data_IF_010758062325
#
_entry.id   IF_010758062325
#
_cell.length_a   1.000
_cell.length_b   1.000
_cell.length_c   1.000
_cell.angle_alpha   90.00
_cell.angle_beta   90.00
_cell.angle_gamma   90.00
#
_symmetry.space_group_name_H-M   'P 1'
#
loop_
_entity.id
_entity.type
_entity.pdbx_description
1 polymer ?
#
# COMPACT_ATOMS: atom_id res chain seq x y z
N UNK A 1 -7.08 -16.00 -17.70
CA UNK A 1 -6.64 -14.89 -17.31
C UNK A 1 -6.68 -14.18 -18.64
N UNK A 2 -7.10 -13.27 -18.63
CA UNK A 2 -6.85 -12.26 -19.80
C UNK A 2 -6.21 -10.99 -19.55
N UNK A 3 -4.74 -11.39 -19.61
CA UNK A 3 -3.93 -10.07 -19.35
C UNK A 3 -4.09 -8.82 -20.02
N UNK A 4 -5.13 -8.63 -20.91
CA UNK A 4 -5.70 -7.51 -21.80
C UNK A 4 -6.06 -6.79 -20.58
N UNK A 5 -7.13 -7.36 -19.56
CA UNK A 5 -8.08 -6.55 -18.81
C UNK A 5 -7.58 -5.47 -17.70
N UNK A 6 -6.22 -5.58 -17.43
CA UNK A 6 -5.26 -5.10 -16.64
C UNK A 6 -4.44 -4.06 -16.89
N UNK A 7 -3.94 -4.00 -18.10
CA UNK A 7 -2.77 -3.23 -18.87
C UNK A 7 -2.68 -1.72 -18.35
N UNK A 8 -4.24 -1.08 -17.73
CA UNK A 8 -3.57 0.06 -17.44
C UNK A 8 -3.19 0.39 -16.08
N UNK A 9 -3.58 -1.07 -14.76
CA UNK A 9 -2.72 -0.48 -13.56
C UNK A 9 -1.58 -0.81 -13.73
N UNK A 10 -1.06 -0.63 -14.78
CA UNK A 10 0.82 -0.72 -14.62
C UNK A 10 1.36 0.49 -15.01
N UNK A 11 0.13 1.09 -15.46
CA UNK A 11 0.42 2.77 -15.84
C UNK A 11 0.26 3.96 -14.55
N UNK A 12 -0.48 3.43 -13.65
CA UNK A 12 -0.93 3.82 -12.11
C UNK A 12 0.19 4.42 -11.61
N UNK A 13 1.24 4.32 -11.31
CA UNK A 13 2.27 4.80 -10.67
C UNK A 13 2.65 5.85 -11.37
N UNK A 14 2.81 5.92 -12.69
CA UNK A 14 3.31 7.13 -14.18
C UNK A 14 2.34 7.80 -13.93
N UNK A 15 0.87 7.91 -13.82
CA UNK A 15 -0.04 8.90 -13.92
C UNK A 15 -0.37 9.54 -12.05
N UNK A 16 0.22 8.67 -11.03
CA UNK A 16 0.32 9.15 -9.67
C UNK A 16 1.33 10.42 -9.27
N UNK A 17 2.08 9.74 -9.65
CA UNK A 17 3.69 10.22 -9.01
C UNK A 17 3.91 11.85 -9.42
N UNK A 18 3.48 12.37 -10.38
CA UNK A 18 3.35 14.05 -10.66
C UNK A 18 3.12 14.50 -9.44
N UNK A 19 1.50 14.12 -9.35
CA UNK A 19 1.31 14.78 -8.05
C UNK A 19 1.56 14.84 -6.73
N UNK A 20 1.69 13.52 -6.30
CA UNK A 20 2.57 13.40 -4.73
C UNK A 20 3.70 14.17 -4.64
N UNK A 21 4.68 14.57 -5.96
CA UNK A 21 5.85 14.77 -5.91
C UNK A 21 6.37 16.45 -4.76
N UNK A 22 5.28 16.82 -4.55
CA UNK A 22 5.43 17.94 -3.88
C UNK A 22 5.94 17.03 -2.30
N UNK A 23 5.32 16.09 -1.72
CA UNK A 23 5.46 15.82 -0.84
C UNK A 23 6.29 14.66 -0.28
N UNK A 24 7.17 14.06 -1.98
CA UNK A 24 7.59 13.38 -1.86
C UNK A 24 9.09 12.87 -2.73
N UNK A 25 10.02 12.93 -2.66
CA UNK A 25 10.75 12.41 -3.78
C UNK A 25 11.26 11.20 -4.15
N UNK A 26 10.71 10.30 -5.28
CA UNK A 26 10.58 9.38 -5.74
C UNK A 26 11.93 8.55 -5.32
N UNK A 27 12.23 7.90 -5.15
CA UNK A 27 13.60 7.12 -5.13
C UNK A 27 13.93 6.01 -5.48
N UNK A 28 13.11 5.57 -6.00
CA UNK A 28 12.56 4.02 -6.73
C UNK A 28 11.99 3.92 -7.42
N UNK A 29 11.84 3.79 -9.13
CA UNK A 29 10.62 3.13 -10.00
C UNK A 29 11.59 1.62 -9.86
N UNK A 30 10.55 0.82 -10.01
CA UNK A 30 10.43 -0.32 -9.94
C UNK A 30 9.64 -1.45 -11.29
N UNK A 31 10.00 -0.86 -12.46
CA UNK A 31 9.27 -1.44 -13.67
C UNK A 31 9.31 -3.02 -14.23
N UNK A 32 8.81 -3.87 -14.03
CA UNK A 32 8.65 -4.73 -14.43
C UNK A 32 8.67 -4.86 -15.93
N UNK A 33 9.82 -5.36 -16.91
CA UNK A 33 9.30 -5.09 -18.29
C UNK A 33 8.61 -6.97 -18.36
N UNK A 34 7.46 -6.09 -18.90
CA UNK A 34 5.86 -7.10 -19.10
C UNK A 34 6.71 -8.14 -20.69
N UNK A 35 6.49 -9.56 -20.04
CA UNK A 35 7.56 -10.15 -21.26
C UNK A 35 6.24 -11.21 -21.05
N UNK A 36 5.26 -11.94 -22.22
CA UNK A 36 4.16 -12.39 -22.47
C UNK A 36 4.59 -13.69 -22.26
N UNK A 37 5.78 -14.01 -22.53
CA UNK A 37 6.45 -15.55 -22.39
C UNK A 37 6.98 -15.53 -21.23
N UNK A 38 7.36 -14.75 -20.27
CA UNK A 38 7.59 -15.22 -18.84
C UNK A 38 6.64 -15.46 -17.75
N UNK A 39 6.82 -16.45 -16.94
CA UNK A 39 6.07 -16.40 -16.33
C UNK A 39 5.81 -15.21 -15.19
N UNK A 40 4.43 -14.64 -15.19
CA UNK A 40 4.22 -13.48 -14.81
C UNK A 40 4.42 -13.68 -13.50
N UNK A 41 4.26 -14.34 -12.62
CA UNK A 41 4.61 -15.21 -11.34
C UNK A 41 6.16 -14.58 -10.95
N UNK A 42 7.02 -14.97 -11.44
CA UNK A 42 8.60 -15.15 -11.90
C UNK A 42 8.68 -13.66 -11.35
N UNK A 43 8.27 -12.87 -12.21
CA UNK A 43 8.61 -11.24 -12.58
C UNK A 43 7.85 -9.89 -11.36
N UNK A 44 6.55 -10.73 -10.46
CA UNK A 44 5.83 -10.12 -9.38
C UNK A 44 6.65 -10.98 -8.20
N UNK A 45 7.39 -11.99 -8.28
CA UNK A 45 8.07 -12.01 -7.10
C UNK A 45 9.75 -11.21 -7.34
N UNK A 46 9.92 -11.12 -7.85
CA UNK A 46 11.18 -10.13 -8.05
C UNK A 46 10.41 -8.74 -7.99
N UNK A 47 9.40 -7.98 -8.63
CA UNK A 47 9.11 -6.97 -8.19
C UNK A 47 8.80 -6.72 -6.18
N UNK A 48 8.46 -7.63 -6.08
CA UNK A 48 8.00 -7.74 -4.70
C UNK A 48 9.31 -8.07 -3.63
N UNK A 49 9.97 -8.37 -4.29
CA UNK A 49 11.87 -8.58 -3.89
C UNK A 49 12.51 -7.28 -3.90
N UNK A 50 12.13 -6.55 -4.52
CA UNK A 50 12.75 -5.37 -4.80
C UNK A 50 11.99 -4.15 -4.46
N UNK A 51 10.77 -4.66 -3.89
CA UNK A 51 10.33 -3.91 -2.96
C UNK A 51 10.42 -3.26 -2.05
N UNK A 52 10.15 -4.83 -1.04
CA UNK A 52 10.64 -5.49 -0.05
C UNK A 52 12.45 -4.76 0.53
N UNK A 53 13.09 -4.63 -0.50
CA UNK A 53 14.31 -4.09 0.04
C UNK A 53 14.50 -2.78 0.23
N UNK A 54 13.77 -1.77 -1.04
CA UNK A 54 13.69 -0.70 -0.88
C UNK A 54 12.84 -0.14 0.46
N UNK A 55 11.70 -1.21 0.65
CA UNK A 55 11.00 -0.49 2.10
C UNK A 55 11.55 -0.62 2.87
N UNK A 56 12.16 -1.76 3.21
CA UNK A 56 13.52 -1.97 4.57
C UNK A 56 14.27 -1.23 4.81
N UNK A 57 14.90 -0.98 3.28
CA UNK A 57 16.08 0.59 3.36
C UNK A 57 15.71 1.88 3.75
N UNK A 58 14.34 2.04 3.16
CA UNK A 58 13.71 3.46 3.46
C UNK A 58 13.37 3.70 5.01
N UNK A 59 12.50 2.64 5.60
CA UNK A 59 12.48 2.71 6.89
C UNK A 59 13.40 2.66 8.29
N UNK A 60 14.45 1.49 7.95
CA UNK A 60 15.64 1.84 8.26
C UNK A 60 16.25 2.78 8.22
N UNK A 61 16.08 3.95 7.65
CA UNK A 61 16.74 4.81 7.43
C UNK A 61 15.79 5.92 8.33
N UNK A 62 14.68 5.46 8.49
CA UNK A 62 13.84 6.21 9.51
C UNK A 62 12.62 7.20 8.28
N UNK A 63 12.52 6.98 7.23
CA UNK A 63 11.64 7.72 6.12
C UNK A 63 10.16 6.78 6.65
N UNK A 64 9.11 7.44 6.11
CA UNK A 64 7.79 6.96 6.03
C UNK A 64 7.59 6.61 4.83
N UNK A 65 7.26 5.44 3.99
CA UNK A 65 7.39 5.22 2.61
C UNK A 65 5.48 5.36 1.99
N UNK A 66 5.89 5.93 1.17
CA UNK A 66 4.88 5.89 -0.21
C UNK A 66 4.97 5.08 -1.59
N UNK A 67 4.28 4.02 -1.86
CA UNK A 67 3.77 2.97 -2.84
C UNK A 67 2.89 3.26 -3.40
N UNK A 68 2.93 3.56 -4.78
CA UNK A 68 2.30 3.96 -5.94
C UNK A 68 2.25 2.97 -6.64
N UNK A 69 1.22 1.67 -6.50
CA UNK A 69 1.30 0.58 -7.26
C UNK A 69 0.09 0.46 -8.28
N UNK A 70 0.09 -0.85 -8.74
CA UNK A 70 -0.87 -1.11 -9.81
C UNK A 70 -2.03 -1.75 -8.92
N UNK A 71 -1.76 -3.08 -8.46
CA UNK A 71 -2.41 -4.27 -8.00
C UNK A 71 -2.26 -4.57 -6.45
N UNK A 72 -3.34 -5.02 -5.86
CA UNK A 72 -2.48 -5.24 -4.69
C UNK A 72 -1.57 -6.35 -3.90
N UNK A 73 -1.12 -7.38 -5.13
CA UNK A 73 -0.06 -8.04 -5.03
C UNK A 73 1.47 -7.64 -4.15
N UNK A 74 1.21 -6.25 -4.51
CA UNK A 74 2.52 -5.21 -4.08
C UNK A 74 2.62 -5.38 -2.65
N UNK A 75 1.60 -5.57 -2.04
CA UNK A 75 1.82 -5.58 0.03
C UNK A 75 2.50 -6.97 -0.10
N UNK A 76 2.70 -8.10 -0.55
CA UNK A 76 3.45 -9.16 -0.63
C UNK A 76 4.67 -8.23 -0.07
N UNK A 77 5.64 -7.43 -1.13
CA UNK A 77 6.59 -6.99 -1.10
C UNK A 77 6.42 -6.11 0.12
N UNK A 78 5.77 -4.79 0.13
CA UNK A 78 6.15 -3.89 0.96
C UNK A 78 5.71 -4.27 2.75
N UNK A 79 4.64 -5.08 3.09
CA UNK A 79 4.74 -5.22 3.83
C UNK A 79 5.81 -6.15 4.51
N UNK A 80 6.21 -7.49 4.00
CA UNK A 80 7.45 -8.16 3.99
C UNK A 80 8.91 -7.56 4.69
N UNK A 81 8.90 -6.39 3.34
CA UNK A 81 9.91 -5.28 3.86
C UNK A 81 9.72 -4.23 5.12
N UNK A 82 8.79 -4.15 5.40
CA UNK A 82 8.37 -3.20 6.68
C UNK A 82 8.56 -4.37 7.79
N UNK A 83 8.24 -5.43 7.86
CA UNK A 83 7.76 -6.40 9.06
C UNK A 83 9.43 -6.71 9.37
N UNK A 84 10.40 -6.69 8.64
CA UNK A 84 11.75 -6.81 8.64
C UNK A 84 11.92 -5.71 10.28
N UNK A 85 12.13 -3.78 9.85
CA UNK A 85 12.09 -3.04 10.39
C UNK A 85 11.57 -2.94 11.95
N UNK A 86 9.83 -3.16 11.36
CA UNK A 86 8.83 -2.62 12.52
C UNK A 86 8.02 -4.06 12.47
N UNK A 87 8.29 -5.04 13.50
CA UNK A 87 8.24 -6.01 13.41
C UNK A 87 6.45 -6.30 14.21
N UNK A 88 6.29 -5.11 14.73
CA UNK A 88 4.86 -5.08 15.40
C UNK A 88 3.99 -4.33 14.61
N UNK A 89 4.07 -4.00 13.47
CA UNK A 89 2.96 -3.16 13.34
C UNK A 89 2.09 -4.22 12.56
N UNK A 90 0.67 -3.21 12.66
CA UNK A 90 -0.32 -3.22 12.04
C UNK A 90 -0.79 -3.16 10.79
N UNK A 91 -1.57 -3.76 9.85
CA UNK A 91 -1.64 -3.52 8.78
C UNK A 91 -2.94 -3.27 8.55
N UNK A 92 -3.50 -1.98 8.12
CA UNK A 92 -4.70 -1.15 7.56
C UNK A 92 -4.92 -1.68 6.75
N UNK A 93 -6.15 -2.73 5.89
CA UNK A 93 -6.33 -2.47 4.39
C UNK A 93 -7.72 -2.05 4.29
N UNK A 94 -7.68 -1.08 3.51
CA UNK A 94 -8.60 -0.75 2.74
C UNK A 94 -9.25 -1.17 2.02
N UNK A 95 -10.09 -1.67 1.68
CA UNK A 95 -10.46 -2.36 -0.25
C UNK A 95 -11.79 -2.72 0.29
N UNK A 96 -12.83 -2.93 -1.02
CA UNK A 96 -14.05 -3.01 -1.20
C UNK A 96 -13.98 -4.91 -1.30
N UNK A 97 -13.11 -5.61 -1.53
CA UNK A 97 -13.05 -7.26 -1.17
C UNK A 97 -12.27 -7.50 -0.23
N UNK A 98 -12.40 -8.74 -0.33
CA UNK A 98 -11.44 -9.56 1.14
C UNK A 98 -10.34 -9.79 0.65
N UNK A 99 -9.42 -10.15 -0.40
CA UNK A 99 -8.28 -10.64 -0.55
C UNK A 99 -8.01 -11.59 0.02
N UNK A 100 -8.98 -12.20 0.29
CA UNK A 100 -8.48 -13.33 1.51
C UNK A 100 -8.98 -15.14 0.81
N UNK A 101 -8.93 -14.90 0.01
CA UNK A 101 -9.12 -16.26 -0.95
C UNK A 101 -7.88 -17.36 -1.14
N UNK A 102 -7.93 -18.64 -1.13
CA UNK A 102 -6.55 -19.61 -1.21
C UNK A 102 -6.93 -19.90 -2.81
N UNK A 103 -6.13 -21.06 -3.20
CA UNK A 103 -6.63 -21.64 -4.29
C UNK A 103 -7.45 -22.97 -4.67
N UNK A 104 -8.15 -23.24 -2.99
CA UNK A 104 -9.08 -24.27 -2.87
C UNK A 104 -10.49 -23.00 -3.27
N UNK A 105 -10.41 -21.62 -3.31
CA UNK A 105 -11.84 -21.34 -2.92
C UNK A 105 -11.94 -19.99 -4.11
N UNK A 106 -10.61 -19.59 -4.16
CA UNK A 106 -11.09 -18.40 -5.61
C UNK A 106 -11.88 -18.99 -6.58
N UNK A 107 -13.03 -18.38 -7.26
CA UNK A 107 -13.20 -18.46 -8.29
C UNK A 107 -12.66 -18.09 -9.85
N UNK A 108 -11.58 -17.10 -9.76
CA UNK A 108 -11.19 -16.69 -11.14
C UNK A 108 -9.45 -16.84 -10.91
N UNK A 109 -8.70 -17.49 -10.20
CA UNK A 109 -7.46 -18.18 -9.93
C UNK A 109 -6.50 -16.80 -9.66
N UNK A 110 -7.12 -15.60 -9.96
CA UNK A 110 -6.48 -14.21 -9.83
C UNK A 110 -5.92 -13.70 -8.48
N UNK A 111 -4.76 -13.10 -8.93
CA UNK A 111 -3.04 -14.09 -7.58
C UNK A 111 -3.57 -12.47 -6.80
N UNK A 112 -4.44 -11.24 -7.06
CA UNK A 112 -4.73 -10.30 -6.40
C UNK A 112 -5.94 -10.64 -5.46
N UNK A 113 -6.49 -11.10 -5.76
CA UNK A 113 -7.95 -11.37 -4.83
C UNK A 113 -7.51 -12.58 -3.90
N UNK A 114 -6.22 -12.84 -3.60
CA UNK A 114 -5.43 -13.61 -2.67
C UNK A 114 -4.07 -13.13 -1.54
N UNK A 115 -4.35 -11.65 -1.80
CA UNK A 115 -2.86 -10.97 -1.46
C UNK A 115 -3.03 -10.95 -0.05
N UNK A 116 -4.11 -10.71 0.78
CA UNK A 116 -4.21 -10.91 2.21
C UNK A 116 -4.28 -11.75 2.87
N UNK A 117 -4.42 -13.09 2.24
CA UNK A 117 -4.71 -13.94 2.64
C UNK A 117 -2.87 -14.77 2.92
N UNK A 118 -2.59 -14.43 1.65
CA UNK A 118 -1.19 -14.63 1.27
C UNK A 118 -0.22 -14.08 1.93
N UNK A 119 -0.28 -12.82 2.59
CA UNK A 119 0.80 -12.10 3.67
C UNK A 119 0.42 -12.13 5.33
N UNK A 120 -1.22 -13.09 5.37
CA UNK A 120 -1.56 -13.79 6.59
C UNK A 120 -0.67 -15.39 6.84
N UNK A 121 0.02 -15.47 5.74
CA UNK A 121 0.81 -16.68 5.77
C UNK A 121 -0.20 -18.16 5.47
N UNK A 122 -1.18 -17.55 4.70
CA UNK A 122 -1.78 -18.90 4.03
C UNK A 122 -1.10 -19.47 2.81
N UNK A 123 -1.13 -20.69 2.76
CA UNK A 123 -0.18 -20.85 1.26
C UNK A 123 -0.84 -21.00 0.37
N UNK A 124 -0.96 -19.71 -0.19
CA UNK A 124 -1.45 -19.25 -1.21
C UNK A 124 -0.42 -18.89 -2.77
N UNK A 125 -0.79 -19.63 -3.92
CA UNK A 125 0.61 -19.34 -4.88
C UNK A 125 1.87 -18.93 -4.50
N UNK A 126 2.58 -18.86 -5.76
CA UNK A 126 4.00 -19.20 -5.33
C UNK A 126 4.72 -17.86 -5.58
N UNK A 127 3.82 -16.51 -4.55
CA UNK A 127 3.98 -15.12 -4.36
C UNK A 127 5.52 -15.04 -3.26
N UNK A 128 5.26 -16.10 -2.45
CA UNK A 128 6.02 -16.06 -1.18
C UNK A 128 7.26 -16.48 -1.72
N UNK A 129 8.20 -15.66 -1.45
CA UNK A 129 9.96 -16.22 -1.45
C UNK A 129 10.53 -16.51 -0.17
N UNK A 130 11.40 -17.30 -0.49
CA UNK A 130 12.39 -18.14 1.17
C UNK A 130 12.85 -16.63 1.77
N UNK A 131 12.37 -16.66 3.30
CA UNK A 131 12.33 -15.47 3.98
C UNK A 131 11.81 -13.89 4.02
N UNK A 132 10.67 -14.17 3.01
CA UNK A 132 9.58 -13.49 2.98
C UNK A 132 8.77 -13.10 4.91
N UNK A 133 8.47 -12.11 5.08
CA UNK A 133 7.64 -12.10 6.27
C UNK A 133 6.35 -12.36 6.49
N UNK A 134 5.86 -12.58 6.76
CA UNK A 134 4.36 -12.86 6.80
C UNK A 134 3.80 -11.69 8.49
N UNK A 135 2.47 -11.20 8.67
CA UNK A 135 1.81 -10.84 9.75
C UNK A 135 0.36 -11.58 10.46
N UNK A 136 0.75 -12.13 12.08
CA UNK A 136 -0.56 -12.71 11.69
C UNK A 136 -1.90 -11.90 12.05
N UNK A 137 -2.92 -12.62 11.91
CA UNK A 137 -4.27 -12.05 11.14
C UNK A 137 -4.76 -10.99 12.15
N UNK A 138 -5.05 -11.54 13.41
CA UNK A 138 -4.96 -10.63 14.53
C UNK A 138 -3.95 -8.97 14.80
N UNK A 139 -3.03 -8.81 13.86
CA UNK A 139 -2.30 -7.34 13.68
C UNK A 139 -3.21 -7.38 12.42
N UNK A 140 -3.95 -7.26 11.54
CA UNK A 140 -4.48 -7.04 10.77
C UNK A 140 -6.28 -6.25 10.87
N UNK A 141 -6.49 -5.06 10.20
CA UNK A 141 -7.54 -4.54 10.58
C UNK A 141 -8.20 -4.82 8.53
N UNK A 142 -9.07 -5.28 8.37
CA UNK A 142 -9.77 -5.48 7.03
C UNK A 142 -11.10 -4.21 7.10
N UNK A 143 -10.84 -3.08 6.50
CA UNK A 143 -12.25 -2.25 6.49
C UNK A 143 -12.61 -1.89 4.84
N UNK A 144 -13.96 -1.97 4.86
CA UNK A 144 -14.90 -1.66 3.69
C UNK A 144 -14.84 -2.96 2.85
N UNK A 145 -14.28 -3.96 3.28
CA UNK A 145 -15.14 -5.10 2.09
C UNK A 145 -16.62 -5.60 2.69
N UNK A 146 -17.17 -5.58 1.04
CA UNK A 146 -18.29 -5.79 0.99
C UNK A 146 -18.71 -6.68 -0.20
N UNK A 147 -17.49 -7.14 -1.02
CA UNK A 147 -17.63 -7.59 -2.49
C UNK A 147 -17.04 -9.14 -2.26
N UNK A 148 -17.95 -10.07 -1.46
CA UNK A 148 -16.49 -11.05 -1.11
C UNK A 148 -17.15 -12.05 -1.51
N UNK A 149 -16.83 -12.75 -2.30
CA UNK A 149 -17.15 -14.61 -2.74
C UNK A 149 -17.03 -15.20 -1.01
N UNK A 150 -18.37 -16.46 -1.48
CA UNK A 150 -18.92 -17.11 -0.35
C UNK A 150 -17.63 -18.39 0.18
N UNK A 151 -16.54 -18.58 -0.87
CA UNK A 151 -15.60 -19.42 -0.29
C UNK A 151 -14.62 -18.22 0.92
N UNK A 152 -14.66 -16.94 -0.02
CA UNK A 152 -13.59 -16.06 0.68
C UNK A 152 -13.99 -15.68 2.49
N UNK A 153 -15.37 -15.60 2.42
CA UNK A 153 -16.26 -15.14 3.48
C UNK A 153 -16.30 -16.38 4.55
N UNK A 154 -16.07 -17.63 3.80
CA UNK A 154 -15.95 -18.83 4.71
C UNK A 154 -14.67 -18.67 5.47
N UNK A 155 -13.66 -18.48 4.78
CA UNK A 155 -12.41 -17.91 4.68
C UNK A 155 -11.85 -17.15 6.32
N UNK A 156 -12.91 -15.95 5.95
CA UNK A 156 -12.46 -14.63 7.22
C UNK A 156 -13.46 -14.81 7.96
N UNK A 157 -14.27 -15.80 7.86
CA UNK A 157 -15.18 -16.24 9.54
C UNK A 157 -14.49 -16.59 10.16
N UNK A 158 -13.32 -17.90 9.69
CA UNK A 158 -12.73 -18.53 10.54
C UNK A 158 -11.13 -17.58 11.03
N UNK A 159 -10.98 -16.91 10.46
CA UNK A 159 -10.08 -16.04 10.73
C UNK A 159 -9.98 -15.27 11.89
N UNK A 160 -8.83 -14.51 12.50
CA UNK A 160 -8.57 -13.86 13.62
C UNK A 160 -8.53 -12.14 13.16
N UNK A 161 -8.56 -11.82 11.41
CA UNK A 161 -8.57 -10.84 10.83
C UNK A 161 -10.05 -9.77 11.33
N UNK A 162 -9.37 -9.10 12.08
CA UNK A 162 -10.38 -7.95 12.39
C UNK A 162 -11.28 -7.37 11.00
N UNK A 163 -12.52 -7.49 10.88
CA UNK A 163 -13.51 -7.05 10.06
C UNK A 163 -14.27 -5.80 10.78
N UNK A 164 -14.22 -4.28 9.66
CA UNK A 164 -14.70 -2.87 10.19
C UNK A 164 -15.59 -2.59 8.54
N UNK A 165 -16.44 -2.49 9.09
CA UNK A 165 -17.63 -1.97 8.14
C UNK A 165 -16.88 -0.22 8.08
N UNK A 166 -16.90 0.19 6.47
CA UNK A 166 -16.67 1.21 5.88
C UNK A 166 -17.14 1.42 4.95
N UNK A 167 -18.52 2.05 4.58
CA UNK A 167 -19.10 1.97 3.66
C UNK A 167 -20.30 2.98 3.66
N UNK A 168 -21.33 3.37 2.96
CA UNK A 168 -22.25 4.60 2.57
C UNK A 168 -22.87 5.03 4.07
N UNK A 169 -22.85 4.34 4.73
CA UNK A 169 -23.57 3.43 6.04
C UNK A 169 -23.10 4.22 7.12
N UNK A 170 -21.76 3.80 6.90
CA UNK A 170 -20.65 3.68 8.42
C UNK A 170 -19.62 4.29 7.85
N UNK A 171 -19.64 5.80 7.59
CA UNK A 171 -19.11 6.33 6.81
C UNK A 171 -17.77 6.99 7.49
N UNK A 172 -17.65 6.90 8.54
CA UNK A 172 -16.28 7.12 9.77
C UNK A 172 -15.32 5.86 10.40
N UNK A 173 -15.93 4.97 10.34
CA UNK A 173 -15.70 3.67 10.67
C UNK A 173 -15.52 3.38 11.56
N UNK A 174 -16.19 3.34 12.65
CA UNK A 174 -16.29 3.73 14.21
C UNK A 174 -15.19 2.70 14.93
N UNK A 175 -15.29 1.53 14.72
CA UNK A 175 -14.64 0.63 14.79
C UNK A 175 -13.20 0.51 14.69
N UNK A 176 -12.62 0.98 13.66
CA UNK A 176 -11.62 1.08 12.41
C UNK A 176 -10.30 1.85 13.64
N UNK A 177 -10.65 3.14 14.04
CA UNK A 177 -9.96 4.05 14.54
C UNK A 177 -9.34 3.45 16.33
N UNK A 178 -10.63 2.87 16.78
CA UNK A 178 -10.62 2.19 18.33
C UNK A 178 -9.57 1.11 17.71
N UNK A 179 -9.59 0.29 16.97
CA UNK A 179 -8.14 -0.85 16.56
C UNK A 179 -6.86 -0.81 16.26
N UNK A 180 -6.85 0.26 15.48
CA UNK A 180 -5.66 0.79 14.84
C UNK A 180 -4.42 1.74 15.63
N UNK A 181 -5.56 2.42 17.15
CA UNK A 181 -4.79 3.41 18.44
C UNK A 181 -3.25 3.63 18.27
N UNK A 182 -2.89 3.94 18.72
CA UNK A 182 -1.45 4.45 18.84
C UNK A 182 -0.79 2.60 18.72
N UNK A 183 -0.66 2.69 17.50
CA UNK A 183 0.20 1.99 17.06
C UNK A 183 0.93 1.93 15.81
N UNK A 184 2.23 1.25 15.50
CA UNK A 184 2.71 1.42 14.02
C UNK A 184 2.07 0.61 13.17
N UNK A 185 1.60 1.53 12.18
CA UNK A 185 0.26 1.26 11.21
C UNK A 185 1.32 1.04 9.31
N UNK A 186 1.10 -0.29 8.75
CA UNK A 186 1.45 -0.14 6.95
C UNK A 186 -0.40 -0.15 6.71
N UNK A 187 -0.81 0.65 5.85
CA UNK A 187 -1.98 0.79 5.26
C UNK A 187 -1.45 1.15 3.70
N UNK A 188 -2.51 -0.08 3.41
CA UNK A 188 -2.62 -0.12 1.87
C UNK A 188 -4.10 -0.04 1.95
N UNK A 189 -4.60 0.58 0.28
CA UNK A 189 -5.37 1.17 0.04
C UNK A 189 -5.47 0.73 -1.53
N UNK A 190 -6.38 -0.27 -1.40
CA UNK A 190 -7.50 -0.29 -2.81
C UNK A 190 -8.32 0.63 -2.96
N UNK A 191 -8.30 1.34 -4.34
CA UNK A 191 -9.02 2.32 -4.80
C UNK A 191 -10.82 2.32 -4.96
N UNK A 192 -10.73 0.59 -4.90
CA UNK A 192 -12.28 0.79 -5.11
C UNK A 192 -12.89 0.48 -4.16
N UNK A 193 -12.40 0.64 -2.41
CA UNK A 193 -12.87 0.73 -1.51
C UNK A 193 -14.28 1.99 -1.48
N UNK A 194 -13.56 2.97 -2.39
CA UNK A 194 -14.62 4.30 -2.35
C UNK A 194 -15.75 3.21 -3.49
N UNK A 195 -16.53 4.14 -2.99
CA UNK A 195 -18.10 4.09 -4.28
C UNK A 195 -17.30 4.28 -5.63
N UNK A 196 -17.94 3.89 -6.97
CA UNK A 196 -17.40 4.05 -8.16
C UNK A 196 -18.00 5.22 -8.76
N UNK A 197 -19.43 6.09 -8.17
CA UNK A 197 -19.51 7.03 -8.34
C UNK A 197 -18.58 8.09 -8.19
N UNK A 198 -17.74 7.86 -7.09
CA UNK A 198 -16.24 8.78 -6.74
C UNK A 198 -15.54 8.61 -7.54
N UNK A 199 -15.02 7.02 -7.76
CA UNK A 199 -13.53 6.60 -8.31
C UNK A 199 -13.96 5.51 -9.22
N UNK A 200 -14.50 5.97 -9.99
CA UNK A 200 -14.97 5.00 -11.33
C UNK A 200 -13.75 4.22 -12.22
N UNK A 201 -12.62 4.71 -12.06
CA UNK A 201 -11.13 4.47 -12.82
C UNK A 201 -10.52 3.19 -11.75
N UNK A 202 -11.57 2.41 -11.51
CA UNK A 202 -11.21 0.99 -10.95
C UNK A 202 -10.99 -0.41 -11.43
N UNK A 203 -10.28 -1.61 -11.24
CA UNK A 203 -10.63 -2.48 -12.52
C UNK A 203 -12.29 -3.22 -11.94
N UNK A 204 -12.15 -3.38 -10.36
CA UNK A 204 -13.22 -4.26 -9.83
C UNK A 204 -14.54 -3.25 -9.17
N UNK A 205 -15.02 -2.43 -9.74
CA UNK A 205 -16.03 -1.72 -9.06
C UNK A 205 -16.87 -2.14 -8.02
N UNK A 206 -16.92 -1.75 -7.05
CA UNK A 206 -18.57 -2.12 -6.03
C UNK A 206 -18.87 -1.05 -5.23
N UNK A 207 -20.34 -0.76 -6.19
CA UNK A 207 -21.43 0.11 -5.02
C UNK A 207 -21.35 -0.42 -3.78
N UNK A 208 -22.07 0.82 -2.97
CA UNK A 208 -21.94 1.66 -1.57
C UNK A 208 -21.25 1.05 -1.21
N UNK A 209 -19.80 1.83 -1.29
CA UNK A 209 -18.58 2.47 -0.76
C UNK A 209 -18.87 3.84 -0.39
N UNK A 210 -18.12 4.34 0.91
CA UNK A 210 -17.47 5.43 1.41
C UNK A 210 -17.63 6.21 0.12
N UNK A 211 -17.94 7.97 0.48
CA UNK A 211 -17.20 9.00 -0.64
C UNK A 211 -15.66 9.49 -0.84
N UNK A 212 -15.31 9.95 -1.59
CA UNK A 212 -13.57 10.21 -1.31
C UNK A 212 -13.70 11.09 -0.10
N UNK A 213 -14.61 12.12 0.18
CA UNK A 213 -14.22 12.58 1.21
C UNK A 213 -14.42 11.94 2.50
N UNK A 214 -15.11 10.91 2.48
CA UNK A 214 -15.40 10.26 3.97
C UNK A 214 -14.00 9.19 3.93
N UNK A 215 -13.40 8.86 2.99
CA UNK A 215 -11.57 8.26 3.31
C UNK A 215 -11.20 9.43 3.35
N UNK A 216 -11.18 10.71 2.80
CA UNK A 216 -10.00 11.91 3.72
C UNK A 216 -10.06 11.79 4.93
N UNK A 217 -11.85 11.71 5.55
CA UNK A 217 -11.87 12.29 7.09
C UNK A 217 -11.10 11.20 7.95
N UNK A 218 -11.23 9.55 7.52
CA UNK A 218 -10.79 8.20 8.34
C UNK A 218 -9.15 8.88 8.25
N UNK A 219 -8.68 8.45 7.11
CA UNK A 219 -7.51 8.81 6.85
C UNK A 219 -7.06 10.20 7.45
N UNK A 220 -7.30 11.27 7.96
CA UNK A 220 -7.11 12.24 8.54
C UNK A 220 -6.66 11.92 10.02
N UNK A 221 -7.80 10.97 10.41
CA UNK A 221 -7.92 10.31 11.35
C UNK A 221 -6.82 9.30 12.05
N UNK A 222 -7.04 8.43 11.24
CA UNK A 222 -5.57 7.38 11.16
C UNK A 222 -4.49 8.26 11.34
N UNK A 223 -3.89 9.43 10.52
CA UNK A 223 -2.84 10.68 10.46
C UNK A 223 -2.90 10.90 12.25
N UNK A 224 -3.45 11.35 12.86
CA UNK A 224 -3.92 12.02 13.80
C UNK A 224 -3.41 11.13 15.34
N UNK A 225 -4.39 9.44 15.48
CA UNK A 225 -3.74 8.29 15.98
C UNK A 225 -3.15 7.40 15.82
N UNK A 226 -1.74 7.32 15.08
CA UNK A 226 -1.65 6.15 14.26
C UNK A 226 0.17 6.72 14.51
N UNK A 227 0.92 5.81 13.90
CA UNK A 227 2.71 6.04 13.72
C UNK A 227 2.17 5.77 12.05
N UNK A 228 1.97 6.30 11.11
CA UNK A 228 1.98 5.71 9.76
C UNK A 228 3.33 5.62 9.44
N UNK A 229 3.92 4.05 9.13
CA UNK A 229 5.27 4.00 8.86
C UNK A 229 5.20 4.18 6.66
N UNK A 230 4.01 3.43 6.68
CA UNK A 230 4.35 3.42 4.73
C UNK A 230 2.54 3.19 4.67
N UNK A 231 2.16 3.79 3.44
CA UNK A 231 1.03 4.16 2.04
C UNK A 231 1.32 3.44 0.86
N UNK A 232 1.00 2.85 0.77
CA UNK A 232 0.24 1.62 -0.69
C UNK A 232 -0.86 2.30 -1.29
N UNK A 233 -1.00 2.58 -2.11
CA UNK A 233 -1.82 2.65 -3.33
C UNK A 233 -2.51 2.63 -4.01
N UNK A 234 -2.87 1.91 -4.20
CA UNK A 234 -3.28 0.37 -5.97
C UNK A 234 -4.95 0.55 -6.16
N UNK A 235 -5.24 -0.19 -7.27
CA UNK A 235 -6.22 -0.25 -8.02
C UNK A 235 -6.72 1.17 -9.10
N UNK A 236 -6.00 1.95 -9.08
CA UNK A 236 -6.24 3.17 -9.85
C UNK A 236 -5.59 2.54 -11.71
N UNK A 237 -6.58 2.78 -12.44
CA UNK A 237 -6.58 2.58 -14.17
C UNK A 237 -6.91 4.11 -14.74
N UNK A 238 -5.66 4.44 -15.25
CA UNK A 238 -5.84 5.92 -15.58
C UNK A 238 -6.30 5.66 -17.05
N UNK A 239 -6.50 4.82 -18.02
CA UNK A 239 -7.16 4.06 -19.37
C UNK A 239 -8.64 4.73 -18.44
N UNK A 240 -9.41 4.22 -17.48
CA UNK A 240 -10.85 5.10 -17.17
C UNK A 240 -11.17 6.54 -16.87
N UNK A 241 -9.87 7.12 -16.44
CA UNK A 241 -9.82 8.73 -16.48
C UNK A 241 -8.81 9.40 -17.29
N UNK A 242 -9.97 9.09 -18.35
CA UNK A 242 -10.07 9.97 -19.84
C UNK A 242 -9.46 11.50 -19.88
N UNK A 243 -10.11 12.32 -18.32
CA UNK A 243 -9.81 13.50 -18.22
C UNK A 243 -8.37 13.81 -17.48
N UNK A 244 -8.12 12.82 -17.00
CA UNK A 244 -7.16 12.54 -15.77
C UNK A 244 -7.17 13.24 -14.89
N UNK A 245 -8.48 13.10 -14.09
CA UNK A 245 -8.37 14.74 -12.78
C UNK A 245 -8.44 13.77 -11.14
N UNK A 246 -8.46 12.51 -11.75
CA UNK A 246 -8.58 11.63 -10.34
C UNK A 246 -6.91 12.16 -9.67
N UNK A 247 -5.79 12.27 -10.64
CA UNK A 247 -4.83 11.79 -9.59
C UNK A 247 -4.51 13.19 -8.81
N UNK A 248 -5.03 14.35 -9.13
CA UNK A 248 -5.02 15.06 -7.91
C UNK A 248 -5.75 15.34 -6.99
N UNK A 249 -6.92 14.81 -6.81
CA UNK A 249 -7.98 14.42 -6.47
C UNK A 249 -7.60 13.51 -5.18
N UNK A 250 -6.95 12.35 -6.19
CA UNK A 250 -6.14 11.75 -4.89
C UNK A 250 -5.24 11.89 -4.26
N UNK A 251 -4.15 12.80 -4.67
CA UNK A 251 -3.08 13.25 -4.25
C UNK A 251 -3.83 14.19 -3.08
N UNK A 252 -4.83 15.06 -2.87
CA UNK A 252 -5.24 15.86 -2.02
C UNK A 252 -6.02 15.18 -0.71
N UNK A 253 -6.25 13.69 -1.19
CA UNK A 253 -7.02 12.94 -0.43
C UNK A 253 -6.35 12.13 0.81
N UNK A 254 -5.07 12.02 0.39
CA UNK A 254 -3.80 11.27 1.19
C UNK A 254 -2.87 12.19 1.21
N UNK A 255 -2.66 13.39 1.48
CA UNK A 255 -1.93 14.26 1.87
C UNK A 255 -2.69 14.66 3.61
N UNK A 256 -3.31 13.74 4.40
CA UNK A 256 -3.06 14.10 5.99
C UNK A 256 -1.96 12.99 6.55
N UNK A 257 -2.67 11.58 5.56
CA UNK A 257 -1.32 10.97 5.72
C UNK A 257 0.29 11.22 5.55
N UNK A 258 0.79 11.85 4.85
CA UNK A 258 1.98 12.07 4.92
C UNK A 258 2.75 13.46 5.54
N UNK A 259 4.16 12.96 6.25
CA UNK A 259 4.65 14.07 7.45
C UNK A 259 4.41 15.31 6.06
N UNK A 260 4.71 16.40 7.01
CA UNK A 260 5.11 17.66 6.12
C UNK A 260 6.45 17.88 5.61
N UNK A 261 6.72 18.18 4.43
CA UNK A 261 7.99 17.89 3.96
C UNK A 261 9.05 18.64 5.43
N UNK A 262 9.94 17.64 5.86
CA UNK A 262 10.84 17.94 7.08
C UNK A 262 11.74 19.45 5.84
N UNK A 263 12.02 20.24 6.37
CA UNK A 263 13.28 20.46 5.71
C UNK A 263 14.53 19.97 5.94
N UNK A 264 15.20 19.49 4.72
CA UNK A 264 16.33 19.02 4.51
C UNK A 264 17.13 19.67 5.67
N UNK A 265 17.94 19.32 6.30
CA UNK A 265 19.04 19.35 7.18
C UNK A 265 20.01 20.05 5.80
N UNK A 266 20.81 20.94 6.05
CA UNK A 266 21.61 21.42 4.92
C UNK A 266 22.86 20.95 5.31
N UNK A 267 23.67 20.31 4.76
CA UNK A 267 24.96 19.86 4.97
C UNK A 267 25.87 20.88 5.83
N UNK A 268 25.96 19.96 6.86
CA UNK A 268 26.99 21.33 7.77
C UNK A 268 28.10 21.18 6.91
N UNK A 269 28.41 23.21 6.71
CA UNK A 269 29.91 22.87 6.09
C UNK A 269 30.51 22.65 6.96
N UNK A 270 31.36 21.80 6.24
CA UNK A 270 32.62 21.16 7.07
C UNK A 270 33.51 22.61 7.25
N UNK A 271 33.84 22.71 8.42
CA UNK A 271 34.87 23.92 8.84
C UNK A 271 36.29 24.05 8.32
N UNK A 272 36.43 25.07 7.31
CA UNK A 272 37.36 24.93 6.69
C UNK A 272 38.57 24.90 8.07
N UNK A 273 39.40 24.00 7.91
CA UNK A 273 40.96 24.26 8.59
C UNK A 273 41.34 25.61 8.98
N UNK A 274 41.70 25.10 10.41
CA UNK A 274 42.50 26.01 11.16
C UNK A 274 43.88 25.65 10.60
N UNK A 275 44.46 26.26 9.81
CA UNK A 275 46.15 26.25 9.45
C UNK A 275 47.22 26.05 10.39
N UNK A 276 47.63 24.91 10.61
CA UNK A 276 48.77 24.85 11.55
C UNK A 276 50.09 25.71 11.36
N UNK A 277 50.19 26.98 12.60
CA UNK A 277 51.32 27.73 12.59
C UNK A 277 52.59 26.48 12.94
N UNK A 278 53.57 26.44 12.01
CA UNK A 278 54.79 25.54 12.82
C UNK A 278 55.34 26.88 13.50
N UNK A 279 56.10 26.53 14.42
CA UNK A 279 56.91 26.63 15.30
C UNK A 279 58.84 26.74 14.37
N UNK A 280 59.02 28.32 14.76
CA UNK A 280 60.99 28.66 13.85
C UNK A 280 61.62 27.33 15.00
N UNK A 281 62.84 26.70 14.08
CA UNK A 281 63.53 26.40 14.33
C UNK A 281 64.34 27.37 14.72
N UNK A 282 65.32 27.34 15.92
CA UNK A 282 66.61 27.31 16.39
C UNK A 282 67.53 26.14 17.04
#
# INVERSE_FOLDING_TARGET
MTEQSFAGLADAPAALAPEFASAFRPEKRIRLPFNPRERWLTAAREACRSLSDAVRTSLGAGATCLILGGECTLVAGSLSGALEVEPDLLLLYLDAHGDFNTLATTPTHYVSGMCLAHVCGHRVAPLLWPGVRTIAEDRVVLAGARALDAGELGNLSRSRVLRVAFDAEQRDAPGLIAAIRRRPVWLHVDLDVVDPEHVPAVVFPAAGGPSLRDLEGVLAAVARVCDVRGVEICGYDPRKDAQALLPAVLARTFMPLLPAARPVPRPRRSGAGRSAHSPPIV
#
